data_IF_343840325832
#
_entry.id   IF_343840325832
#
_cell.length_a   1.000
_cell.length_b   1.000
_cell.length_c   1.000
_cell.angle_alpha   90.00
_cell.angle_beta   90.00
_cell.angle_gamma   90.00
#
_symmetry.space_group_name_H-M   'P 1'
#
loop_
_entity.id
_entity.type
_entity.pdbx_description
1 polymer ?
#
# COMPACT_ATOMS: atom_id res chain seq x y z
N UNK A 1 29.58 -4.29 -2.80
CA UNK A 1 29.27 -5.83 -2.50
C UNK A 1 28.04 -6.35 -2.40
N UNK A 2 27.79 -7.15 -3.45
CA UNK A 2 26.40 -7.39 -4.43
C UNK A 2 25.72 -8.25 -4.04
N UNK A 3 24.71 -8.23 -2.90
CA UNK A 3 23.82 -9.30 -2.30
C UNK A 3 23.42 -10.33 -3.31
N UNK A 4 23.25 -11.78 -3.07
CA UNK A 4 22.83 -11.83 -4.07
C UNK A 4 21.26 -12.44 -4.25
N UNK A 5 20.72 -12.13 -5.52
CA UNK A 5 19.01 -12.11 -6.12
C UNK A 5 18.73 -12.58 -4.93
N UNK A 6 18.90 -14.24 -4.87
CA UNK A 6 18.05 -14.81 -3.91
C UNK A 6 18.06 -14.44 -2.29
N UNK A 7 19.03 -13.33 -1.80
CA UNK A 7 18.55 -13.17 -0.27
C UNK A 7 18.01 -11.63 -0.43
N UNK A 8 18.28 -11.13 -1.65
CA UNK A 8 17.06 -10.27 -1.85
C UNK A 8 15.46 -10.27 -1.73
N UNK A 9 15.34 -11.38 -2.38
CA UNK A 9 13.63 -12.19 -2.72
C UNK A 9 13.32 -12.27 -1.41
N UNK A 10 14.15 -13.14 -0.50
CA UNK A 10 13.37 -13.72 0.25
C UNK A 10 13.10 -12.50 1.60
N UNK A 11 13.52 -11.17 1.05
CA UNK A 11 13.01 -10.09 2.11
C UNK A 11 12.27 -9.53 1.39
N UNK A 12 11.83 -9.78 0.28
CA UNK A 12 10.37 -8.78 -0.31
C UNK A 12 9.57 -9.67 -0.28
N UNK A 13 8.30 -9.49 0.41
CA UNK A 13 6.99 -10.06 0.69
C UNK A 13 5.70 -9.15 0.18
N UNK A 14 5.12 -10.14 -0.20
CA UNK A 14 3.73 -9.48 -0.70
C UNK A 14 2.44 -10.37 0.16
N UNK A 15 2.03 -8.54 0.76
CA UNK A 15 1.12 -8.68 2.04
C UNK A 15 -0.08 -8.42 1.67
N UNK A 16 -1.16 -9.28 1.97
CA UNK A 16 -2.94 -9.50 1.65
C UNK A 16 -3.59 -8.38 2.58
N UNK A 17 -4.42 -8.18 2.25
CA UNK A 17 -5.74 -7.53 3.14
C UNK A 17 -7.04 -8.51 2.80
N UNK A 18 -7.16 -8.95 3.89
CA UNK A 18 -8.78 -9.91 3.69
C UNK A 18 -9.16 -9.17 5.14
N UNK A 19 -11.01 -9.85 4.47
CA UNK A 19 -12.14 -9.81 5.13
C UNK A 19 -12.48 -10.53 6.64
N UNK A 20 -11.36 -10.08 7.51
CA UNK A 20 -10.91 -10.84 8.47
C UNK A 20 -9.92 -11.43 8.91
N UNK A 21 -9.65 -11.89 10.26
CA UNK A 21 -8.17 -12.88 10.22
C UNK A 21 -8.47 -14.23 9.92
N UNK A 22 -6.90 -14.50 9.53
CA UNK A 22 -6.89 -15.80 9.26
C UNK A 22 -7.15 -16.71 10.53
N UNK A 23 -7.87 -17.98 10.78
CA UNK A 23 -8.47 -18.69 11.87
C UNK A 23 -7.50 -20.24 11.57
N UNK A 24 -7.29 -20.75 10.80
CA UNK A 24 -6.64 -21.80 10.33
C UNK A 24 -6.98 -23.30 9.73
N UNK A 25 -8.68 -22.87 9.47
CA UNK A 25 -9.62 -23.30 8.61
C UNK A 25 -9.01 -23.08 7.24
N UNK A 26 -8.68 -24.34 6.73
CA UNK A 26 -8.22 -24.55 5.57
C UNK A 26 -9.20 -23.61 4.44
N UNK A 27 -10.36 -24.03 4.31
CA UNK A 27 -11.40 -23.68 3.40
C UNK A 27 -11.54 -22.59 3.59
N UNK A 28 -11.98 -21.69 4.86
CA UNK A 28 -12.03 -20.57 4.84
C UNK A 28 -11.20 -19.78 4.48
N UNK A 29 -9.71 -20.07 5.29
CA UNK A 29 -8.61 -19.08 5.24
C UNK A 29 -8.28 -18.92 3.68
N UNK A 30 -8.24 -19.85 2.45
CA UNK A 30 -8.23 -20.16 1.20
C UNK A 30 -8.87 -19.38 0.90
N UNK A 31 -10.14 -19.25 0.79
CA UNK A 31 -11.36 -18.64 -0.01
C UNK A 31 -10.90 -16.85 0.59
N UNK A 32 -10.67 -16.46 1.74
CA UNK A 32 -9.84 -14.84 1.88
C UNK A 32 -8.56 -14.91 1.06
N UNK A 33 -7.77 -15.78 1.36
CA UNK A 33 -6.64 -15.39 0.38
C UNK A 33 -6.85 -15.32 -1.22
N UNK A 34 -7.48 -16.08 -1.99
CA UNK A 34 -7.90 -16.15 -3.08
C UNK A 34 -8.70 -14.76 -3.02
N UNK A 35 -9.77 -14.37 -2.70
CA UNK A 35 -10.78 -13.24 -2.82
C UNK A 35 -9.71 -11.88 -2.50
N UNK A 36 -8.67 -11.76 -1.33
CA UNK A 36 -7.95 -10.64 -1.53
C UNK A 36 -6.77 -10.47 -3.04
N UNK A 37 -5.99 -11.44 -3.47
CA UNK A 37 -5.57 -11.47 -4.37
C UNK A 37 -6.20 -11.23 -5.54
N UNK A 38 -7.65 -11.86 -5.82
CA UNK A 38 -7.97 -11.30 -6.89
C UNK A 38 -8.45 -10.10 -6.79
N UNK A 39 -8.85 -9.77 -5.96
CA UNK A 39 -9.52 -7.88 -5.29
C UNK A 39 -7.95 -7.36 -5.93
N UNK A 40 -6.66 -7.46 -5.95
CA UNK A 40 -5.87 -6.92 -5.63
C UNK A 40 -5.23 -5.86 -4.27
N UNK A 41 -5.92 -6.95 -3.25
CA UNK A 41 -6.14 -5.89 -1.95
C UNK A 41 -4.56 -6.40 -1.40
N UNK A 42 -3.47 -5.68 -1.93
CA UNK A 42 -2.14 -5.99 -1.67
C UNK A 42 -1.36 -5.38 -2.02
N UNK A 43 -0.07 -5.04 -1.09
CA UNK A 43 1.15 -4.85 -1.01
C UNK A 43 1.97 -5.19 -1.20
N UNK A 44 3.57 -4.84 -2.14
CA UNK A 44 5.19 -5.42 -2.10
C UNK A 44 5.53 -4.49 -1.28
N UNK A 45 6.17 -5.15 0.38
CA UNK A 45 7.39 -4.93 1.55
C UNK A 45 8.44 -5.15 1.00
N UNK A 46 9.57 -4.51 1.36
CA UNK A 46 10.63 -4.94 1.38
C UNK A 46 10.82 -4.80 3.22
N UNK A 47 10.66 -6.06 3.71
CA UNK A 47 10.67 -6.01 5.04
C UNK A 47 12.44 -6.14 5.95
N UNK A 48 13.45 -6.65 5.23
CA UNK A 48 14.84 -6.17 5.81
C UNK A 48 15.28 -5.02 6.23
N UNK A 49 15.12 -3.38 5.07
CA UNK A 49 14.83 -2.37 6.20
C UNK A 49 14.46 -2.00 7.49
N UNK A 50 12.94 -2.70 7.38
CA UNK A 50 12.31 -2.53 8.73
C UNK A 50 11.01 -3.75 8.36
N UNK A 51 10.45 -3.89 8.79
CA UNK A 51 9.03 -4.68 8.95
C UNK A 51 8.07 -3.71 8.37
N UNK A 52 6.81 -4.00 6.89
CA UNK A 52 6.23 -3.18 6.73
C UNK A 52 4.71 -3.67 6.62
N UNK A 53 4.61 -4.75 7.99
CA UNK A 53 3.15 -5.06 8.73
C UNK A 53 2.74 -4.10 9.48
N UNK A 54 1.18 -3.08 9.15
CA UNK A 54 1.00 -2.38 9.62
C UNK A 54 0.65 -1.06 8.35
N UNK A 55 1.45 -1.18 7.11
CA UNK A 55 0.84 -0.51 6.64
C UNK A 55 -0.80 -0.15 6.10
N UNK A 56 -0.91 0.50 5.53
CA UNK A 56 -2.47 1.49 5.41
C UNK A 56 -2.43 2.47 4.48
N UNK A 57 -3.72 2.46 3.68
CA UNK A 57 -3.83 3.25 2.51
C UNK A 57 -5.16 3.26 1.77
N UNK A 58 -5.67 4.47 2.35
CA UNK A 58 -7.35 4.48 2.26
C UNK A 58 -7.63 5.64 1.30
N UNK A 59 -8.76 5.70 0.56
CA UNK A 59 -9.48 6.65 0.14
C UNK A 59 -11.06 6.58 0.91
N UNK A 60 -11.26 8.11 1.19
CA UNK A 60 -12.59 8.42 1.52
C UNK A 60 -13.20 9.23 1.00
N UNK A 61 -14.64 9.13 0.59
CA UNK A 61 -15.47 10.11 0.07
C UNK A 61 -17.11 10.13 1.05
N UNK A 62 -16.71 11.37 1.73
CA UNK A 62 -18.44 11.58 2.26
C UNK A 62 -18.27 10.00 3.66
N UNK A 63 -19.26 9.09 3.58
CA UNK A 63 -19.28 7.83 4.37
C UNK A 63 -18.75 6.97 3.60
N UNK A 64 -18.03 6.65 2.47
CA UNK A 64 -17.63 5.52 1.85
C UNK A 64 -16.36 5.41 2.47
N UNK A 65 -15.44 4.84 2.45
CA UNK A 65 -13.96 4.00 2.79
C UNK A 65 -13.86 3.12 1.82
N UNK A 66 -12.60 3.09 0.89
CA UNK A 66 -12.02 1.84 0.37
C UNK A 66 -10.84 1.80 0.96
N UNK A 67 -10.33 0.95 0.52
CA UNK A 67 -8.67 0.51 0.54
C UNK A 67 -7.87 0.25 -0.93
N UNK A 68 -6.70 -0.03 -0.93
CA UNK A 68 -5.75 -0.43 -2.23
C UNK A 68 -6.49 -2.09 -2.55
N UNK A 69 -6.57 -1.80 -3.85
CA UNK A 69 -7.31 -3.03 -5.04
C UNK A 69 -8.93 -2.62 -5.42
N UNK A 70 -9.51 -1.54 -4.45
CA UNK A 70 -10.62 -1.46 -4.69
C UNK A 70 -11.28 0.15 -5.66
N UNK A 71 -12.19 0.12 -5.94
CA UNK A 71 -13.05 1.40 -6.17
C UNK A 71 -13.44 2.46 -5.18
N UNK A 72 -13.51 3.52 -5.62
CA UNK A 72 -14.12 4.61 -4.62
C UNK A 72 -14.79 5.13 -5.69
N UNK A 73 -16.18 5.73 -5.81
CA UNK A 73 -16.88 6.37 -6.47
C UNK A 73 -17.23 7.77 -5.87
N UNK A 74 -16.58 8.72 -6.25
CA UNK A 74 -16.15 9.94 -6.00
C UNK A 74 -17.75 10.83 -5.68
N UNK A 75 -18.44 11.11 -4.58
CA UNK A 75 -19.26 11.97 -4.36
C UNK A 75 -19.57 13.31 -4.53
N UNK A 76 -17.69 13.81 -4.20
CA UNK A 76 -17.03 15.12 -3.82
C UNK A 76 -15.59 14.88 -3.71
N UNK A 77 -15.04 15.92 -3.23
CA UNK A 77 -13.54 15.62 -2.61
C UNK A 77 -13.37 14.04 -2.07
N UNK A 78 -11.91 13.62 -2.53
CA UNK A 78 -11.63 12.45 -1.60
C UNK A 78 -10.42 12.88 -1.01
N UNK A 79 -10.27 12.48 0.36
CA UNK A 79 -8.79 12.51 1.46
C UNK A 79 -8.78 10.59 1.06
N UNK A 80 -7.26 11.23 0.72
CA UNK A 80 -6.03 9.85 0.29
C UNK A 80 -5.14 9.49 1.86
N UNK A 81 -5.49 9.07 2.49
CA UNK A 81 -4.77 8.78 4.12
C UNK A 81 -3.70 7.41 3.40
N UNK A 82 -2.35 7.94 3.93
CA UNK A 82 -1.44 6.70 3.99
C UNK A 82 -0.78 6.68 5.13
N UNK A 83 -0.48 5.61 5.67
CA UNK A 83 0.06 5.44 7.11
C UNK A 83 1.00 4.24 6.55
N UNK A 84 2.44 4.63 7.23
CA UNK A 84 3.27 3.49 7.06
C UNK A 84 3.52 3.00 8.99
N UNK A 85 4.06 1.92 9.20
CA UNK A 85 4.72 1.33 10.25
C UNK A 85 5.86 2.38 11.25
N UNK A 86 6.37 3.04 10.17
CA UNK A 86 8.20 3.89 10.40
C UNK A 86 8.30 4.51 9.71
N UNK A 87 9.18 5.61 10.19
CA UNK A 87 9.36 6.69 8.84
C UNK A 87 10.16 6.15 7.44
N UNK A 88 9.52 7.27 6.37
CA UNK A 88 9.60 7.21 5.18
C UNK A 88 9.86 8.35 4.37
N UNK A 89 9.93 8.17 2.78
CA UNK A 89 9.66 9.21 2.26
C UNK A 89 8.65 8.69 1.43
N UNK A 90 7.18 8.86 1.63
CA UNK A 90 6.11 8.63 1.06
C UNK A 90 5.92 9.33 0.14
N UNK A 91 4.92 8.56 -1.52
CA UNK A 91 4.99 9.25 -1.84
C UNK A 91 3.34 8.64 -2.59
N UNK A 92 2.94 9.58 -3.24
CA UNK A 92 1.42 9.41 -3.63
C UNK A 92 1.39 9.94 -4.88
N UNK A 93 1.11 8.48 -5.53
CA UNK A 93 1.42 9.00 -7.31
C UNK A 93 -0.24 9.04 -8.13
N UNK A 94 -0.99 9.71 -8.70
CA UNK A 94 -1.86 9.33 -9.49
C UNK A 94 -1.12 9.46 -11.48
N UNK A 95 -2.28 8.35 -11.71
CA UNK A 95 -1.41 7.98 -13.13
C UNK A 95 -0.30 8.26 -13.58
N UNK A 96 0.60 7.25 -12.04
CA UNK A 96 1.65 7.46 -12.72
C UNK A 96 2.46 9.09 -12.28
N UNK A 97 1.70 9.78 -11.89
CA UNK A 97 2.46 11.40 -11.82
C UNK A 97 2.44 11.15 -10.39
N UNK A 98 3.61 12.20 -9.81
CA UNK A 98 3.81 12.26 -8.43
C UNK A 98 3.15 13.40 -7.90
N UNK A 99 2.09 13.45 -7.17
CA UNK A 99 1.02 13.97 -6.52
C UNK A 99 1.23 15.09 -5.11
N UNK A 100 1.68 13.76 -4.54
CA UNK A 100 2.01 14.30 -2.55
C UNK A 100 3.14 13.44 -2.43
N UNK A 101 3.93 14.34 -1.81
CA UNK A 101 5.12 13.58 -1.29
C UNK A 101 5.63 13.98 0.79
N UNK A 102 5.49 13.33 1.30
CA UNK A 102 6.50 13.97 2.83
C UNK A 102 7.14 12.82 2.85
N UNK A 103 8.17 13.61 3.90
CA UNK A 103 9.19 12.23 5.13
C UNK A 103 8.40 12.40 7.10
N UNK A 104 8.25 10.87 6.57
CA UNK A 104 7.62 10.88 7.90
C UNK A 104 6.40 9.33 7.68
N UNK A 105 5.76 9.47 9.21
CA UNK A 105 4.94 8.04 8.99
C UNK A 105 3.25 8.19 8.23
N UNK A 106 2.91 9.01 8.19
CA UNK A 106 1.54 10.18 7.30
C UNK A 106 1.29 10.55 6.29
N UNK A 107 0.60 10.43 5.24
CA UNK A 107 0.54 11.26 4.21
C UNK A 107 -0.89 11.73 4.24
N UNK A 108 -1.86 12.78 4.23
CA UNK A 108 -2.81 13.22 3.58
C UNK A 108 -2.77 13.88 2.70
N UNK A 109 -4.11 13.16 1.82
CA UNK A 109 -3.95 14.60 0.53
C UNK A 109 -5.50 14.70 -0.17
N UNK A 110 -5.84 15.62 -0.64
CA UNK A 110 -7.26 15.57 0.01
C UNK A 110 -6.97 16.01 -2.25
N UNK A 111 -7.96 15.35 -2.81
CA UNK A 111 -8.37 15.57 -4.48
C UNK A 111 -9.67 15.83 -4.57
N UNK A 112 -10.00 16.41 -6.00
CA UNK A 112 -11.44 16.16 -6.12
C UNK A 112 -11.20 15.55 -7.43
N UNK A 113 -9.96 14.88 -7.85
CA UNK A 113 -9.80 14.87 -9.02
C UNK A 113 -9.77 13.09 -9.67
N UNK A 114 -10.16 12.35 -10.52
CA UNK A 114 -10.37 10.62 -10.96
C UNK A 114 -9.30 10.30 -11.23
N UNK A 115 -8.98 9.22 -11.19
CA UNK A 115 -7.88 8.48 -11.55
C UNK A 115 -7.62 7.56 -10.67
N UNK A 116 -6.04 6.98 -11.40
CA UNK A 116 -5.57 5.32 -10.26
C UNK A 116 -4.64 6.36 -9.52
N UNK A 117 -4.58 5.58 -7.96
CA UNK A 117 -4.15 6.36 -7.27
C UNK A 117 -2.97 5.52 -6.55
N UNK A 118 -1.36 5.28 -6.02
CA UNK A 118 -0.64 4.60 -5.76
C UNK A 118 0.18 5.31 -4.56
N UNK A 119 0.17 4.24 -3.59
CA UNK A 119 1.08 4.89 -2.92
C UNK A 119 2.96 4.08 -2.87
N UNK A 120 3.41 5.02 -3.06
CA UNK A 120 5.66 4.33 -2.99
C UNK A 120 5.91 4.84 -1.69
N UNK A 121 6.74 4.35 -1.12
CA UNK A 121 7.31 4.78 -0.03
C UNK A 121 8.92 4.05 0.10
N UNK A 122 9.51 5.16 0.17
CA UNK A 122 11.00 4.89 0.07
C UNK A 122 11.61 5.15 1.49
N UNK A 123 13.19 4.69 1.75
CA UNK A 123 13.78 4.76 2.79
C UNK A 123 14.88 4.32 3.10
N UNK A 124 15.90 5.18 4.01
CA UNK A 124 17.36 4.72 3.67
C UNK A 124 17.70 3.62 4.22
N UNK A 125 18.85 2.96 3.58
CA UNK A 125 19.33 1.31 3.92
C UNK A 125 20.79 1.40 3.70
N UNK A 126 21.11 1.37 4.67
CA UNK A 126 22.89 0.87 4.39
C UNK A 126 23.28 1.97 3.63
N UNK A 127 23.16 3.45 3.82
CA UNK A 127 23.60 4.57 3.19
C UNK A 127 22.41 4.71 1.73
N UNK A 128 21.69 3.78 1.03
CA UNK A 128 21.28 4.17 -0.12
C UNK A 128 19.82 3.98 0.00
N UNK A 129 19.20 4.64 -0.88
CA UNK A 129 17.43 4.76 -0.68
C UNK A 129 16.85 3.81 -2.00
N UNK A 130 16.21 3.08 -1.20
CA UNK A 130 15.90 1.63 -1.32
C UNK A 130 14.09 2.05 -0.85
N UNK A 131 13.63 1.21 -2.02
CA UNK A 131 11.84 0.96 -2.03
C UNK A 131 11.72 0.03 -0.88
N UNK A 132 10.65 0.64 -0.16
CA UNK A 132 10.25 -0.23 0.44
C UNK A 132 8.62 -0.53 0.98
N UNK A 133 7.73 0.19 0.71
CA UNK A 133 6.46 0.06 0.43
C UNK A 133 5.87 0.04 -1.19
N UNK A 134 5.19 -0.38 -1.86
CA UNK A 134 4.62 -0.26 -2.85
C UNK A 134 3.06 -1.13 -3.22
N UNK A 135 2.15 0.17 -2.90
CA UNK A 135 0.96 -0.39 -2.87
C UNK A 135 0.08 -0.98 -4.24
N UNK A 136 -0.56 -1.90 -4.65
CA UNK A 136 -1.27 -1.58 -5.65
C UNK A 136 -2.46 -0.43 -5.42
N UNK A 137 -3.01 -0.49 -6.75
CA UNK A 137 -3.78 1.09 -6.76
C UNK A 137 -5.01 1.36 -6.23
N UNK A 138 -5.45 2.67 -5.79
CA UNK A 138 -6.87 2.88 -5.21
C UNK A 138 -7.27 3.15 -6.54
N UNK A 139 -8.41 3.00 -6.87
CA UNK A 139 -9.31 3.49 -8.25
C UNK A 139 -10.59 4.50 -7.80
N UNK A 140 -10.05 5.24 -8.52
CA UNK A 140 -11.41 6.87 -8.18
C UNK A 140 -12.18 7.17 -9.46
N UNK A 141 -13.30 7.07 -9.51
CA UNK A 141 -14.17 7.08 -10.88
C UNK A 141 -15.10 8.27 -9.89
#
# INVERSE_FOLDING_TARGET
MIFPYEYLFRCVNTHLLTDGPLTGDETRDRRLIYEALRAGRTWVGYDLPHPTHGFQFFARSGAARRTMGEELKRLGAVTLEINTPGRGEIRLLRDGQLIGKTAGTTLSYTSAEAGIYRAEVYRRFHGMRVGWIFSSPIYIS
#
